data_IF_907636204586
#
_entry.id   IF_907636204586
#
_cell.length_a   1.000
_cell.length_b   1.000
_cell.length_c   1.000
_cell.angle_alpha   90.00
_cell.angle_beta   90.00
_cell.angle_gamma   90.00
#
_symmetry.space_group_name_H-M   'P 1'
#
loop_
_entity.id
_entity.type
_entity.pdbx_description
1 polymer ?
#
# COMPACT_ATOMS: atom_id res chain seq x y z
N UNK A 1 11.44 -8.36 -3.23
CA UNK A 1 10.96 -7.40 -4.33
C UNK A 1 10.24 -5.90 -3.60
N UNK A 2 10.39 -4.89 -5.10
CA UNK A 2 10.15 -3.80 -4.84
C UNK A 2 8.52 -3.68 -5.28
N UNK A 3 7.51 -3.51 -4.54
CA UNK A 3 5.94 -3.42 -4.54
C UNK A 3 5.18 -2.43 -5.05
N UNK A 4 4.72 -1.74 -5.62
CA UNK A 4 3.92 -0.10 -5.51
C UNK A 4 2.43 -0.47 -5.67
N UNK A 5 1.65 -0.13 -4.12
CA UNK A 5 -0.10 0.27 -4.43
C UNK A 5 0.15 0.99 -4.83
N UNK A 6 -1.21 1.65 -5.82
CA UNK A 6 -1.56 2.77 -6.06
C UNK A 6 -3.17 2.69 -5.90
N UNK A 7 -3.70 3.28 -4.83
CA UNK A 7 -4.54 2.93 -3.91
C UNK A 7 -4.96 4.44 -2.86
N UNK A 8 -6.47 4.62 -2.38
CA UNK A 8 -7.07 5.74 -2.35
C UNK A 8 -5.74 6.04 -1.01
N UNK A 9 -6.05 7.44 -0.41
CA UNK A 9 -5.33 7.71 0.67
C UNK A 9 -5.20 6.99 1.61
N UNK A 10 -4.09 6.64 2.32
CA UNK A 10 -4.27 5.49 3.37
C UNK A 10 -4.70 6.04 4.99
N UNK A 11 -4.63 7.36 5.31
CA UNK A 11 -5.37 7.58 6.46
C UNK A 11 -7.43 7.30 6.25
N UNK A 12 -7.70 6.83 5.17
CA UNK A 12 -8.83 6.76 4.38
C UNK A 12 -9.77 5.27 4.59
N UNK A 13 -8.73 4.39 4.48
CA UNK A 13 -8.73 2.50 4.67
C UNK A 13 -9.24 2.41 6.06
N UNK A 14 -9.76 1.45 6.54
CA UNK A 14 -10.05 0.68 7.10
C UNK A 14 -9.45 -0.24 7.01
N UNK A 15 -8.24 -0.83 7.71
CA UNK A 15 -6.98 -2.17 7.84
C UNK A 15 -7.61 -3.06 8.24
N UNK A 16 -8.82 -3.16 8.88
CA UNK A 16 -9.43 -4.63 9.01
C UNK A 16 -10.36 -5.13 8.25
N UNK A 17 -11.12 -4.29 7.50
CA UNK A 17 -11.31 -4.67 5.45
C UNK A 17 -11.17 -4.64 4.51
N UNK A 18 -10.13 -3.58 4.63
CA UNK A 18 -9.84 -3.20 3.20
C UNK A 18 -8.65 -4.54 2.72
N UNK A 19 -8.80 -5.10 1.76
CA UNK A 19 -8.23 -5.96 0.72
C UNK A 19 -6.76 -5.73 0.51
N UNK A 20 -6.77 -4.28 0.10
CA UNK A 20 -5.53 -3.41 -0.31
C UNK A 20 -4.24 -3.47 0.32
N UNK A 21 -4.88 -3.26 2.04
CA UNK A 21 -3.78 -3.29 3.19
C UNK A 21 -3.69 -4.64 3.28
N UNK A 22 -4.00 -5.66 3.59
CA UNK A 22 -3.99 -7.13 3.75
C UNK A 22 -3.38 -7.32 3.16
N UNK A 23 -3.25 -7.03 1.69
CA UNK A 23 -2.26 -7.79 0.41
C UNK A 23 -0.65 -6.75 1.25
N UNK A 24 -0.77 -5.24 1.40
CA UNK A 24 0.32 -4.67 1.49
C UNK A 24 1.09 -5.68 2.97
N UNK A 25 0.38 -5.59 3.94
CA UNK A 25 0.65 -6.43 4.79
C UNK A 25 1.58 -7.96 4.80
N UNK A 26 0.58 -8.59 3.57
CA UNK A 26 1.74 -10.04 3.54
C UNK A 26 2.64 -9.59 2.59
N UNK A 27 2.75 -8.63 1.38
CA UNK A 27 4.38 -8.60 1.22
C UNK A 27 5.19 -7.76 2.50
N UNK A 28 4.51 -6.92 2.97
CA UNK A 28 5.63 -6.44 3.97
C UNK A 28 5.99 -7.71 4.58
N UNK A 29 5.31 -8.82 5.36
CA UNK A 29 5.51 -9.87 6.16
C UNK A 29 6.41 -10.66 5.52
N UNK A 30 6.39 -10.97 3.84
CA UNK A 30 7.08 -11.66 3.08
C UNK A 30 7.80 -10.91 2.58
N UNK A 31 9.30 -10.17 3.30
CA UNK A 31 10.31 -9.28 3.54
C UNK A 31 10.14 -8.36 2.17
N UNK A 32 9.09 -8.17 1.31
CA UNK A 32 9.11 -7.19 0.35
C UNK A 32 9.37 -6.09 1.07
N UNK A 33 9.89 -4.62 -0.45
CA UNK A 33 9.93 -3.25 -0.14
C UNK A 33 8.68 -2.79 -0.29
N UNK A 34 7.11 -2.23 0.50
CA UNK A 34 6.35 -1.83 -0.10
C UNK A 34 6.44 -0.67 -0.27
N UNK A 35 5.26 0.22 -1.58
CA UNK A 35 5.81 1.37 -1.66
C UNK A 35 4.40 1.67 -2.28
N UNK A 36 3.56 3.25 -1.17
CA UNK A 36 2.73 3.50 -1.56
C UNK A 36 2.53 4.67 -2.40
N UNK A 37 1.08 5.07 -3.41
CA UNK A 37 1.10 6.34 -3.94
C UNK A 37 -0.54 7.12 -4.32
N UNK A 38 -0.61 7.59 -4.92
CA UNK A 38 -1.93 8.08 -5.36
C UNK A 38 -2.18 7.95 -7.06
N UNK A 39 -3.30 7.64 -7.28
CA UNK A 39 -3.16 7.73 -9.23
C UNK A 39 -3.20 9.39 -9.62
N UNK A 40 -3.24 10.73 -8.67
CA UNK A 40 -2.92 11.71 -9.09
C UNK A 40 -1.87 12.28 -9.28
N UNK A 41 -0.93 11.10 -8.60
CA UNK A 41 0.27 11.79 -8.48
C UNK A 41 1.53 11.08 -9.21
N UNK A 42 0.69 10.14 -9.91
CA UNK A 42 1.11 9.45 -10.99
C UNK A 42 1.64 10.43 -12.40
N UNK A 43 2.66 10.55 -13.22
CA UNK A 43 2.98 11.42 -14.34
C UNK A 43 3.22 11.00 -15.25
N UNK A 44 3.35 10.80 -16.86
CA UNK A 44 4.18 10.65 -18.33
C UNK A 44 4.87 11.79 -18.58
N UNK A 45 6.03 11.38 -18.26
CA UNK A 45 7.18 12.25 -18.69
C UNK A 45 8.17 11.83 -19.53
N UNK A 46 8.62 12.20 -21.23
CA UNK A 46 9.21 11.77 -22.20
C UNK A 46 8.81 10.73 -22.44
N UNK A 47 7.79 10.07 -22.80
CA UNK A 47 6.87 8.82 -22.86
C UNK A 47 7.27 7.78 -21.90
N UNK A 48 7.89 7.70 -20.72
CA UNK A 48 7.68 6.98 -19.31
C UNK A 48 6.82 6.89 -18.23
N UNK A 49 7.02 6.50 -17.21
CA UNK A 49 5.46 6.44 -16.34
C UNK A 49 6.60 6.94 -14.92
N UNK A 50 6.00 7.42 -14.42
CA UNK A 50 6.75 8.43 -13.44
C UNK A 50 5.99 8.09 -12.08
N UNK A 51 6.36 8.14 -10.62
CA UNK A 51 5.41 8.57 -9.86
C UNK A 51 6.38 9.02 -8.52
N UNK A 52 5.96 9.35 -7.88
CA UNK A 52 6.66 10.01 -6.30
C UNK A 52 5.81 8.30 -5.06
N UNK A 53 6.40 8.09 -5.15
CA UNK A 53 6.62 6.59 -3.82
C UNK A 53 6.91 6.98 -2.86
N UNK A 54 5.82 6.67 -1.38
CA UNK A 54 6.14 6.44 -0.15
C UNK A 54 6.10 5.14 0.17
N UNK A 55 7.53 4.69 1.16
CA UNK A 55 7.68 3.46 1.50
C UNK A 55 6.71 3.58 2.92
N UNK A 56 6.51 2.08 2.39
CA UNK A 56 5.32 1.67 3.87
C UNK A 56 5.34 0.51 4.33
N UNK A 57 5.33 0.14 5.99
CA UNK A 57 5.44 -0.91 6.79
C UNK A 57 4.12 -0.89 7.03
N UNK A 58 3.54 -2.21 6.99
CA UNK A 58 2.34 -2.65 7.51
C UNK A 58 2.56 -3.35 8.83
N UNK A 59 2.16 -2.95 10.12
CA UNK A 59 2.43 -3.74 11.04
C UNK A 59 1.03 -4.86 11.02
N UNK A 60 1.27 -6.61 11.19
CA UNK A 60 0.10 -7.11 11.40
C UNK A 60 -1.23 -6.57 12.47
N UNK A 61 -2.60 -6.74 11.82
CA UNK A 61 -3.68 -6.80 12.79
C UNK A 61 -3.92 -8.39 13.51
N UNK A 62 -3.83 -8.12 15.02
CA UNK A 62 -4.58 -9.26 15.53
C UNK A 62 -5.83 -9.32 15.66
N UNK A 63 -6.86 -10.11 14.92
CA UNK A 63 -8.41 -10.15 15.81
C UNK A 63 -8.48 -10.23 17.06
N UNK A 64 -9.30 -9.60 17.58
CA UNK A 64 -9.71 -9.00 19.20
C UNK A 64 -11.24 -10.22 19.50
N UNK A 65 -11.38 -10.70 18.19
CA UNK A 65 -12.95 -11.65 18.33
C UNK A 65 -13.95 -10.50 17.81
N UNK A 66 -15.47 -11.57 17.82
CA UNK A 66 -16.39 -10.78 17.48
C UNK A 66 -17.09 -10.28 18.68
N UNK A 67 -17.39 -9.05 18.53
CA UNK A 67 -17.98 -7.72 20.04
C UNK A 67 -19.30 -8.69 20.36
#
# INVERSE_FOLDING_TARGET
>A
MKLVFIIDPLPRLDPTHDTSVALMEAACGAGHQVFWTEMHRLRAVGGEAWAQLQPVQVAPIAWQGDR
#
